data_IF_770945632273
#
_entry.id   IF_770945632273
#
_cell.length_a   1.000
_cell.length_b   1.000
_cell.length_c   1.000
_cell.angle_alpha   90.00
_cell.angle_beta   90.00
_cell.angle_gamma   90.00
#
_symmetry.space_group_name_H-M   'P 1'
#
loop_
_entity.id
_entity.type
_entity.pdbx_description
1 polymer ?
#
# COMPACT_ATOMS: atom_id res chain seq x y z
N UNK A 1 12.33 29.24 -6.70
CA UNK A 1 10.85 29.38 -7.01
C UNK A 1 10.64 28.34 -6.54
N UNK A 2 10.74 27.55 -5.99
CA UNK A 2 10.09 26.07 -5.64
C UNK A 2 8.64 25.89 -6.20
N UNK A 3 8.20 25.96 -7.31
CA UNK A 3 7.27 25.21 -7.63
C UNK A 3 7.04 23.59 -7.32
N UNK A 4 6.39 23.53 -6.10
CA UNK A 4 5.80 22.27 -5.34
C UNK A 4 4.91 21.87 -6.21
N UNK A 5 5.33 20.84 -6.61
CA UNK A 5 3.99 19.95 -7.70
C UNK A 5 2.63 19.82 -7.01
N UNK A 6 2.17 20.07 -7.36
CA UNK A 6 0.21 20.18 -7.20
C UNK A 6 -0.22 18.49 -6.80
N UNK A 7 -0.05 18.39 -5.59
CA UNK A 7 -0.66 16.98 -5.03
C UNK A 7 -1.93 17.03 -4.65
N UNK A 8 -2.78 15.86 -5.47
CA UNK A 8 -4.23 15.75 -5.22
C UNK A 8 -4.09 14.58 -4.25
N UNK A 9 -5.24 14.33 -3.35
CA UNK A 9 -5.46 13.08 -2.28
C UNK A 9 -6.70 12.81 -2.76
N UNK A 10 -6.95 11.18 -3.39
CA UNK A 10 -8.05 11.00 -3.44
C UNK A 10 -8.38 9.51 -3.06
N UNK A 11 -9.73 9.00 -3.21
CA UNK A 11 -9.94 7.70 -2.88
C UNK A 11 -9.22 6.78 -3.96
N UNK A 12 -8.81 5.54 -3.46
CA UNK A 12 -8.61 4.50 -4.82
C UNK A 12 -9.54 4.23 -5.13
N UNK A 13 -8.94 3.92 -6.54
CA UNK A 13 -9.88 2.81 -7.23
C UNK A 13 -9.23 1.34 -7.63
N UNK A 14 -10.01 0.49 -7.83
CA UNK A 14 -9.63 -0.55 -8.62
C UNK A 14 -8.48 -0.84 -9.80
N UNK A 15 -9.02 0.49 -10.50
CA UNK A 15 -7.62 0.80 -11.59
C UNK A 15 -6.22 1.18 -10.86
N UNK A 16 -6.11 1.47 -9.81
CA UNK A 16 -4.72 2.32 -9.00
C UNK A 16 -4.27 0.76 -8.61
N UNK A 17 -4.64 -0.29 -8.22
CA UNK A 17 -3.97 -1.09 -7.59
C UNK A 17 -2.57 -1.47 -8.58
N UNK A 18 -2.91 -1.34 -9.91
CA UNK A 18 -1.48 -1.81 -10.65
C UNK A 18 -0.59 -1.08 -10.49
N UNK A 19 -0.81 0.50 -10.12
CA UNK A 19 0.64 1.32 -10.19
C UNK A 19 0.80 0.96 -8.64
N UNK A 20 -0.30 1.26 -7.66
CA UNK A 20 -0.18 0.73 -6.07
C UNK A 20 0.85 -0.43 -6.00
N UNK A 21 0.73 -1.40 -6.96
CA UNK A 21 1.63 -2.63 -6.38
C UNK A 21 2.98 -1.96 -7.31
N UNK A 22 3.03 -1.03 -8.30
CA UNK A 22 4.32 -0.71 -8.56
C UNK A 22 5.49 0.32 -7.28
N UNK A 23 4.83 1.13 -6.76
CA UNK A 23 4.57 2.31 -5.65
C UNK A 23 5.47 1.35 -4.72
N UNK A 24 4.51 0.33 -4.26
CA UNK A 24 4.92 -0.55 -2.76
C UNK A 24 6.19 -1.57 -3.20
N UNK A 25 6.52 -1.95 -4.32
CA UNK A 25 7.60 -3.09 -4.47
C UNK A 25 8.63 -2.31 -4.62
N UNK A 26 8.20 -1.15 -5.02
CA UNK A 26 9.76 -0.40 -5.48
C UNK A 26 9.97 0.85 -3.73
N UNK A 27 9.32 0.24 -2.98
CA UNK A 27 9.39 1.48 -1.20
C UNK A 27 9.64 -0.22 -0.36
N UNK A 28 9.53 -0.96 -0.41
CA UNK A 28 9.17 -2.19 0.38
C UNK A 28 8.94 -3.64 -0.24
N UNK A 29 9.61 -4.61 -0.22
CA UNK A 29 9.76 -6.40 -0.46
C UNK A 29 8.46 -6.96 -0.59
N UNK A 30 8.20 -7.20 -1.78
CA UNK A 30 6.48 -7.95 -1.49
C UNK A 30 5.72 -7.51 -1.97
N UNK A 31 4.23 -8.15 -2.86
CA UNK A 31 3.23 -6.93 -2.75
C UNK A 31 1.80 -7.60 -2.30
N UNK A 32 0.91 -7.19 -1.44
CA UNK A 32 -0.37 -8.32 -0.57
C UNK A 32 -1.42 -8.03 -1.15
N UNK A 33 -1.69 -8.34 -2.51
CA UNK A 33 -2.45 -8.15 -3.19
C UNK A 33 -4.37 -8.09 -2.55
N UNK A 34 -4.21 -9.42 -1.82
CA UNK A 34 -5.52 -9.50 -0.68
C UNK A 34 -5.62 -8.29 0.27
N UNK A 35 -4.51 -7.68 0.95
CA UNK A 35 -4.68 -7.13 1.49
C UNK A 35 -5.57 -5.39 1.06
N UNK A 36 -4.48 -5.23 -0.04
CA UNK A 36 -5.50 -3.95 -0.86
C UNK A 36 -6.94 -4.30 -1.24
N UNK A 37 -7.38 -5.55 -1.97
CA UNK A 37 -8.63 -6.15 -2.00
C UNK A 37 -9.39 -5.52 -0.64
N UNK A 38 -9.14 -6.15 0.78
CA UNK A 38 -9.69 -5.85 1.53
C UNK A 38 -9.68 -4.79 2.49
N UNK A 39 -8.85 -3.47 1.68
CA UNK A 39 -8.96 -2.44 1.93
C UNK A 39 -9.56 -1.59 1.48
N UNK A 40 -10.13 -2.32 -0.02
CA UNK A 40 -11.11 -1.65 -0.93
C UNK A 40 -12.69 -2.82 -0.90
N UNK A 41 -12.70 -3.53 -0.71
CA UNK A 41 -14.17 -3.40 -0.65
C UNK A 41 -14.90 -3.95 0.71
N UNK A 42 -13.75 -4.23 2.21
CA UNK A 42 -14.04 -4.86 3.23
C UNK A 42 -13.97 -3.55 4.50
N UNK A 43 -14.65 -2.32 3.92
CA UNK A 43 -14.92 -1.36 4.52
C UNK A 43 -13.09 -0.53 5.35
N UNK A 44 -12.25 -1.02 4.96
CA UNK A 44 -10.56 -0.41 4.48
C UNK A 44 -10.52 1.00 4.19
N UNK A 45 -9.34 1.87 3.95
CA UNK A 45 -9.73 2.87 3.34
C UNK A 45 -8.13 3.23 2.67
N UNK A 46 -8.25 3.20 1.82
CA UNK A 46 -7.01 3.33 0.65
C UNK A 46 -7.28 4.81 -0.33
N UNK A 47 -6.11 5.13 -0.05
CA UNK A 47 -5.77 6.67 -0.97
C UNK A 47 -4.63 6.48 -1.43
N UNK A 48 -4.61 7.19 -2.89
CA UNK A 48 -3.66 7.65 -3.33
C UNK A 48 -3.21 9.41 -3.60
N UNK A 49 -1.90 9.33 -3.59
CA UNK A 49 -1.64 11.24 -3.52
C UNK A 49 -1.50 10.70 -5.16
N UNK A 50 -1.55 11.52 -5.84
CA UNK A 50 -1.61 12.01 -7.49
C UNK A 50 -0.96 13.23 -7.60
N UNK A 51 0.31 13.63 -8.31
CA UNK A 51 0.89 14.54 -8.72
C UNK A 51 1.16 14.75 -10.50
N UNK A 52 0.65 15.60 -11.41
CA UNK A 52 1.02 15.52 -12.90
C UNK A 52 0.42 14.33 -13.12
N UNK A 53 -0.91 14.26 -13.11
CA UNK A 53 -1.41 12.52 -13.58
C UNK A 53 -1.00 11.35 -13.41
N UNK A 54 0.15 11.33 -12.17
CA UNK A 54 0.78 10.18 -12.04
C UNK A 54 0.47 10.01 -10.52
N UNK A 55 -0.10 8.45 -10.06
CA UNK A 55 -0.02 8.17 -8.64
C UNK A 55 1.97 8.02 -7.65
N UNK A 56 1.63 9.16 -6.99
CA UNK A 56 3.36 8.73 -6.75
C UNK A 56 3.34 8.32 -5.36
N UNK A 57 2.22 8.11 -4.69
CA UNK A 57 2.10 7.42 -3.58
C UNK A 57 0.79 6.59 -3.50
N UNK A 58 0.78 6.20 -2.02
CA UNK A 58 -0.82 5.51 -1.26
C UNK A 58 -0.52 5.41 0.10
N UNK A 59 -1.47 5.53 0.70
CA UNK A 59 -2.04 5.45 2.33
C UNK A 59 -2.69 4.19 2.18
N UNK A 60 -2.87 3.05 2.80
CA UNK A 60 -3.47 2.02 2.73
C UNK A 60 -4.17 1.79 4.71
N UNK A 61 -5.35 1.76 4.94
CA UNK A 61 -5.96 1.14 6.82
C UNK A 61 -7.14 0.84 7.27
N UNK A 62 -7.22 -0.12 7.54
CA UNK A 62 -8.65 -0.44 8.20
C UNK A 62 -8.69 0.48 9.43
N UNK A 63 -10.24 0.44 9.07
CA UNK A 63 -11.16 0.78 10.39
C UNK A 63 -11.51 -0.02 11.80
N UNK A 64 -11.01 -1.31 11.39
CA UNK A 64 -11.05 -2.18 12.71
C UNK A 64 -9.98 -3.10 12.27
N UNK A 65 -8.41 -3.22 12.66
CA UNK A 65 -7.50 -3.52 12.12
C UNK A 65 -7.36 -4.97 12.63
N UNK A 66 -7.60 -5.40 14.17
CA UNK A 66 -7.40 -6.96 14.24
C UNK A 66 -8.06 -7.52 13.74
N UNK A 67 -9.55 -7.09 12.95
CA UNK A 67 -10.59 -8.55 12.42
C UNK A 67 -9.76 -8.27 11.37
N UNK A 68 -9.36 -7.16 10.41
CA UNK A 68 -9.12 -7.38 8.94
C UNK A 68 -7.88 -8.10 8.75
N UNK A 69 -7.22 -8.16 10.09
CA UNK A 69 -5.76 -8.75 9.59
C UNK A 69 -5.98 -10.58 9.92
N UNK A 70 -7.01 -10.69 10.70
CA UNK A 70 -7.73 -11.87 11.06
C UNK A 70 -7.64 -13.05 9.76
N UNK A 71 -8.69 -11.65 8.89
CA UNK A 71 -9.26 -12.46 7.75
C UNK A 71 -7.84 -12.53 6.96
N UNK A 72 -6.80 -12.17 6.78
CA UNK A 72 -5.27 -12.06 6.24
C UNK A 72 -4.80 -13.76 6.64
N UNK A 73 -4.72 -14.45 5.36
CA UNK A 73 -3.76 -15.76 5.95
C UNK A 73 -2.59 -15.27 6.42
N UNK A 74 -2.04 -16.46 7.67
CA UNK A 74 -0.67 -15.19 8.19
C UNK A 74 0.12 -16.11 6.99
N UNK A 75 0.15 -16.63 6.78
CA UNK A 75 1.38 -16.78 4.84
C UNK A 75 1.37 -16.26 3.94
N UNK A 76 0.58 -14.97 3.69
CA UNK A 76 0.43 -13.88 3.11
C UNK A 76 1.25 -12.71 3.88
N UNK A 77 0.96 -12.74 5.38
CA UNK A 77 1.56 -11.54 5.96
C UNK A 77 3.27 -11.87 6.39
N UNK A 78 3.66 -13.24 6.27
CA UNK A 78 4.99 -13.41 6.16
C UNK A 78 5.94 -12.87 4.76
N UNK A 79 4.98 -12.41 3.41
CA UNK A 79 5.42 -12.22 2.48
C UNK A 79 6.30 -11.30 2.83
N UNK A 80 5.71 -10.16 3.30
CA UNK A 80 6.14 -9.12 4.02
C UNK A 80 7.45 -8.43 4.83
N UNK A 81 7.30 -9.80 5.98
CA UNK A 81 8.44 -9.97 6.91
C UNK A 81 9.68 -10.51 6.64
N UNK A 82 9.81 -11.24 5.54
CA UNK A 82 11.26 -11.94 5.47
C UNK A 82 12.24 -11.48 4.45
N UNK A 83 12.02 -10.07 4.39
CA UNK A 83 13.05 -8.76 3.53
C UNK A 83 13.67 -8.28 4.86
N UNK A 84 13.23 -8.22 6.00
CA UNK A 84 13.86 -7.73 7.04
C UNK A 84 15.01 -7.83 7.64
N UNK A 85 15.71 -9.20 7.40
CA UNK A 85 17.01 -9.29 7.87
C UNK A 85 18.14 -9.73 6.44
N UNK A 86 18.68 -8.51 6.27
CA UNK A 86 20.03 -8.50 5.66
C UNK A 86 20.54 -7.11 6.13
N UNK A 87 21.36 -6.73 6.97
CA UNK A 87 21.87 -5.60 7.42
C UNK A 87 22.14 -5.15 8.75
N UNK A 88 22.81 -5.77 9.69
CA UNK A 88 23.62 -5.46 10.71
C UNK A 88 24.65 -6.26 11.55
N UNK A 89 25.16 -7.14 10.98
CA UNK A 89 26.66 -7.14 12.05
C UNK A 89 27.21 -7.28 11.51
N UNK A 90 27.87 -5.69 12.25
CA UNK A 90 29.79 -5.67 12.33
C UNK A 90 30.21 -7.00 13.16
#
# INVERSE_FOLDING_TARGET
MDARAEVVIRPAEVADLAVIARVHVRAFDGFLREYYHLTLHDGGSLVVAESESQVTGFASGFRRPAASYERLSPSKLRLGRRSSVRGSAA
#
